data_IF_777787441258
#
_entry.id   IF_777787441258
#
_cell.length_a   1.000
_cell.length_b   1.000
_cell.length_c   1.000
_cell.angle_alpha   90.00
_cell.angle_beta   90.00
_cell.angle_gamma   90.00
#
_symmetry.space_group_name_H-M   'P 1'
#
loop_
_entity.id
_entity.type
_entity.pdbx_description
1 polymer ?
#
# COMPACT_ATOMS: atom_id res chain seq x y z
N UNK A 1 -48.23 -83.67 8.78
CA UNK A 1 -49.00 -82.76 9.70
C UNK A 1 -47.56 -82.01 9.95
N UNK A 2 -47.49 -80.43 10.42
CA UNK A 2 -47.06 -79.69 10.41
C UNK A 2 -45.79 -79.90 11.67
N UNK A 3 -44.57 -79.21 11.24
CA UNK A 3 -43.76 -78.40 11.68
C UNK A 3 -42.33 -78.79 11.75
N UNK A 4 -41.76 -77.51 11.20
CA UNK A 4 -40.36 -76.41 11.58
C UNK A 4 -39.73 -77.08 12.47
N UNK A 5 -38.42 -77.40 11.80
CA UNK A 5 -37.35 -76.19 11.38
C UNK A 5 -36.22 -76.00 12.74
N UNK A 6 -34.94 -76.34 12.38
CA UNK A 6 -33.58 -74.93 12.65
C UNK A 6 -32.76 -75.70 11.94
N UNK A 7 -32.03 -75.49 10.92
CA UNK A 7 -31.00 -75.94 10.01
C UNK A 7 -30.24 -74.50 9.63
N UNK A 8 -29.22 -74.58 11.08
CA UNK A 8 -28.21 -73.56 11.06
C UNK A 8 -27.25 -73.61 9.50
N UNK A 9 -27.20 -72.68 8.73
CA UNK A 9 -26.36 -72.98 7.66
C UNK A 9 -25.87 -71.19 7.65
N UNK A 10 -24.64 -70.74 8.18
CA UNK A 10 -23.93 -69.21 8.28
C UNK A 10 -23.42 -68.98 6.93
N UNK A 11 -24.64 -67.87 6.66
CA UNK A 11 -24.65 -66.92 5.20
C UNK A 11 -23.46 -65.85 5.29
N UNK A 12 -22.68 -65.84 4.21
CA UNK A 12 -21.90 -64.82 3.80
C UNK A 12 -22.36 -63.80 3.47
N UNK A 13 -21.13 -62.41 4.00
CA UNK A 13 -21.31 -61.25 4.07
C UNK A 13 -21.94 -60.98 2.30
N UNK A 14 -22.88 -60.60 1.85
CA UNK A 14 -23.30 -59.78 0.78
C UNK A 14 -23.51 -58.12 1.29
N UNK A 15 -22.02 -57.44 0.67
CA UNK A 15 -21.79 -55.84 0.24
C UNK A 15 -22.88 -55.57 -0.93
N UNK A 16 -23.56 -54.72 -0.57
CA UNK A 16 -24.52 -54.45 -2.38
C UNK A 16 -25.55 -52.87 -1.71
N UNK A 17 -24.44 -51.98 -2.10
CA UNK A 17 -25.40 -50.63 -2.28
C UNK A 17 -26.50 -49.98 -1.65
N UNK A 18 -26.15 -48.76 -1.30
CA UNK A 18 -26.84 -47.89 -0.92
C UNK A 18 -25.89 -45.96 -0.69
N UNK A 19 -24.96 -46.13 -1.87
CA UNK A 19 -24.05 -44.89 -2.36
C UNK A 19 -25.63 -43.71 -2.49
N UNK A 20 -25.75 -43.22 -1.65
CA UNK A 20 -26.50 -42.09 -2.02
C UNK A 20 -25.70 -41.17 -2.58
N UNK A 21 -26.25 -40.56 -4.08
CA UNK A 21 -25.70 -39.43 -5.13
C UNK A 21 -26.05 -38.50 -4.14
N UNK A 22 -24.74 -37.88 -3.52
CA UNK A 22 -24.74 -36.30 -3.30
C UNK A 22 -23.44 -36.02 -4.02
N UNK A 23 -23.15 -35.97 -5.42
CA UNK A 23 -22.10 -35.60 -6.27
C UNK A 23 -22.99 -34.19 -7.46
N UNK A 24 -24.02 -33.63 -6.95
CA UNK A 24 -24.33 -32.87 -7.82
C UNK A 24 -24.15 -30.99 -7.63
N UNK A 25 -23.54 -31.05 -6.35
CA UNK A 25 -23.07 -29.42 -5.47
C UNK A 25 -21.62 -28.93 -5.88
N UNK A 26 -20.59 -29.65 -6.20
CA UNK A 26 -19.77 -29.47 -6.35
C UNK A 26 -19.02 -28.82 -7.91
N UNK A 27 -20.12 -28.62 -8.84
CA UNK A 27 -19.55 -28.65 -10.72
C UNK A 27 -19.43 -26.81 -10.59
N UNK A 28 -19.66 -26.07 -9.47
CA UNK A 28 -19.45 -24.43 -9.96
C UNK A 28 -18.16 -24.32 -9.05
N UNK A 29 -16.99 -24.61 -8.55
CA UNK A 29 -16.15 -24.83 -8.18
C UNK A 29 -15.19 -24.80 -9.09
N UNK A 30 -14.84 -23.98 -9.85
CA UNK A 30 -13.77 -24.17 -10.63
C UNK A 30 -13.75 -23.84 -11.95
N UNK A 31 -15.20 -23.34 -13.00
CA UNK A 31 -14.79 -23.01 -13.79
C UNK A 31 -14.44 -21.23 -14.05
N UNK A 32 -13.10 -21.42 -14.63
CA UNK A 32 -12.31 -20.09 -14.64
C UNK A 32 -13.39 -19.56 -16.52
N UNK A 33 -13.82 -18.40 -16.02
CA UNK A 33 -14.22 -17.86 -17.06
C UNK A 33 -12.92 -16.98 -17.84
N UNK A 34 -12.58 -16.39 -19.05
CA UNK A 34 -11.81 -15.68 -19.47
C UNK A 34 -12.69 -14.36 -20.57
N UNK A 35 -12.64 -13.42 -20.36
CA UNK A 35 -13.05 -12.36 -21.29
C UNK A 35 -11.96 -11.46 -21.45
N UNK A 36 -12.33 -10.83 -22.70
CA UNK A 36 -11.72 -9.56 -23.21
C UNK A 36 -12.52 -8.38 -22.46
N UNK A 37 -12.38 -7.26 -21.88
CA UNK A 37 -12.76 -6.53 -21.45
C UNK A 37 -12.41 -5.00 -21.71
N UNK A 38 -12.52 -3.61 -21.67
CA UNK A 38 -11.98 -2.56 -21.76
C UNK A 38 -11.97 -2.26 -19.94
N UNK A 39 -10.68 -1.75 -19.91
CA UNK A 39 -10.36 -1.17 -18.56
C UNK A 39 -9.45 -0.20 -18.77
N UNK A 40 -9.26 1.03 -17.63
CA UNK A 40 -8.14 1.92 -17.39
C UNK A 40 -7.05 1.13 -17.08
N UNK A 41 -6.30 1.47 -17.66
CA UNK A 41 -4.71 1.00 -16.98
C UNK A 41 -3.91 2.51 -17.02
N UNK A 42 -3.09 2.90 -15.58
CA UNK A 42 -2.56 3.93 -14.87
C UNK A 42 -1.02 3.60 -14.91
N UNK A 43 -0.31 4.58 -15.01
CA UNK A 43 0.98 4.20 -15.16
C UNK A 43 1.41 5.47 -13.72
N UNK A 44 1.95 5.19 -12.99
CA UNK A 44 2.29 6.37 -11.94
C UNK A 44 3.71 6.74 -10.94
N UNK A 45 3.50 7.90 -10.71
CA UNK A 45 5.14 8.16 -10.14
C UNK A 45 5.46 7.39 -8.89
N UNK A 46 5.99 6.84 -7.93
CA UNK A 46 6.42 6.85 -5.98
C UNK A 46 5.05 6.44 -5.57
N UNK A 47 5.01 7.87 -5.31
CA UNK A 47 3.45 8.26 -4.86
C UNK A 47 2.06 7.87 -5.40
N UNK A 48 2.27 7.77 -6.39
CA UNK A 48 0.91 7.60 -7.02
C UNK A 48 -0.07 9.22 -7.35
N UNK A 49 0.87 10.21 -7.08
CA UNK A 49 0.29 11.68 -7.02
C UNK A 49 0.33 12.09 -8.41
N UNK A 50 1.06 11.90 -9.31
CA UNK A 50 1.22 11.79 -10.48
C UNK A 50 0.89 10.61 -11.32
N UNK A 51 -0.52 10.44 -12.09
CA UNK A 51 -0.63 9.44 -12.85
C UNK A 51 -0.90 9.91 -14.41
N UNK A 52 -0.79 8.85 -15.02
CA UNK A 52 -1.30 8.81 -16.61
C UNK A 52 -1.87 7.43 -16.63
N UNK A 53 -3.22 7.79 -17.57
CA UNK A 53 -4.31 6.84 -17.81
C UNK A 53 -4.32 6.91 -19.05
N UNK A 54 -4.91 5.80 -19.52
CA UNK A 54 -5.16 5.17 -21.12
C UNK A 54 -5.77 4.04 -20.98
N UNK A 55 -6.61 3.71 -22.01
CA UNK A 55 -7.45 2.35 -22.09
C UNK A 55 -6.80 1.42 -22.80
N UNK A 56 -7.00 0.37 -22.00
CA UNK A 56 -6.73 -1.28 -22.58
C UNK A 56 -7.73 -1.87 -22.92
N UNK A 57 -7.12 -2.65 -23.66
CA UNK A 57 -8.12 -4.20 -23.97
C UNK A 57 -7.11 -5.03 -23.15
N UNK A 58 -7.90 -5.53 -21.73
CA UNK A 58 -7.93 -6.16 -21.09
C UNK A 58 -8.17 -7.90 -20.58
N UNK A 59 -7.33 -9.01 -20.96
CA UNK A 59 -7.93 -10.09 -20.94
C UNK A 59 -7.97 -10.45 -19.20
N UNK A 60 -8.98 -10.75 -18.79
CA UNK A 60 -9.26 -10.96 -17.65
C UNK A 60 -9.83 -12.29 -16.93
N UNK A 61 -9.82 -12.98 -16.07
CA UNK A 61 -9.95 -14.73 -15.62
C UNK A 61 -10.48 -14.46 -14.37
N UNK A 62 -11.43 -14.82 -14.30
CA UNK A 62 -12.56 -14.99 -13.31
C UNK A 62 -13.16 -16.23 -12.36
N UNK A 63 -12.75 -16.95 -11.50
CA UNK A 63 -13.13 -17.75 -10.57
C UNK A 63 -13.58 -17.50 -9.55
N UNK A 64 -14.45 -18.73 -8.60
CA UNK A 64 -14.87 -18.87 -7.51
C UNK A 64 -13.61 -19.82 -7.15
N UNK A 65 -13.33 -19.54 -6.08
CA UNK A 65 -12.51 -20.55 -5.03
C UNK A 65 -13.50 -21.28 -3.98
N UNK A 66 -12.73 -22.33 -3.65
CA UNK A 66 -13.20 -23.34 -2.76
C UNK A 66 -13.71 -22.40 -1.22
N UNK A 67 -13.35 -21.45 -1.24
CA UNK A 67 -14.43 -20.36 0.03
C UNK A 67 -15.54 -19.89 -0.70
N UNK A 68 -15.56 -19.68 -1.72
CA UNK A 68 -16.93 -19.16 -1.98
C UNK A 68 -16.82 -17.73 -2.76
N UNK A 69 -15.06 -17.36 -2.35
CA UNK A 69 -14.78 -16.27 -2.84
C UNK A 69 -14.49 -16.09 -4.51
N UNK A 70 -15.02 -14.76 -5.54
CA UNK A 70 -14.46 -14.67 -6.55
C UNK A 70 -12.98 -13.69 -6.44
N UNK A 71 -12.24 -14.32 -7.39
CA UNK A 71 -10.77 -14.21 -8.07
C UNK A 71 -10.93 -14.02 -9.28
N UNK A 72 -10.25 -12.32 -9.49
CA UNK A 72 -9.97 -11.88 -10.24
C UNK A 72 -9.02 -11.44 -10.87
N UNK A 73 -8.08 -12.16 -11.50
CA UNK A 73 -6.80 -12.17 -12.39
C UNK A 73 -6.37 -11.44 -14.01
N UNK A 74 -6.06 -10.49 -13.76
CA UNK A 74 -5.70 -10.18 -15.27
C UNK A 74 -4.40 -10.75 -15.86
N UNK A 75 -4.75 -11.40 -17.20
CA UNK A 75 -4.23 -12.08 -18.10
C UNK A 75 -2.95 -11.52 -18.67
N UNK A 76 -3.71 -10.07 -19.54
CA UNK A 76 -2.63 -9.11 -19.96
C UNK A 76 -3.70 -7.89 -20.39
N UNK A 77 -2.95 -6.82 -20.99
CA UNK A 77 -3.31 -5.46 -20.95
C UNK A 77 -2.42 -4.96 -21.98
N UNK A 78 -3.44 -4.65 -23.15
CA UNK A 78 -2.61 -3.80 -24.20
C UNK A 78 -3.12 -2.49 -24.38
N UNK A 79 -2.60 -1.15 -24.42
CA UNK A 79 -2.87 0.04 -24.66
C UNK A 79 -3.77 0.17 -25.37
N UNK A 80 -4.86 0.78 -26.21
CA UNK A 80 -5.55 0.83 -27.17
C UNK A 80 -5.18 2.46 -27.92
N UNK A 81 -4.19 2.23 -29.16
CA UNK A 81 -3.79 3.16 -29.79
C UNK A 81 -4.75 3.57 -31.23
N UNK A 82 -5.62 2.68 -31.46
CA UNK A 82 -6.49 3.05 -32.67
C UNK A 82 -7.62 2.88 -32.01
N UNK A 83 -8.74 3.89 -31.53
CA UNK A 83 -9.71 4.40 -31.43
C UNK A 83 -10.39 5.19 -31.91
N UNK A 84 -11.38 4.95 -32.14
CA UNK A 84 -12.42 6.26 -33.20
C UNK A 84 -13.50 6.27 -31.38
N UNK A 85 -14.00 7.93 -32.05
CA UNK A 85 -15.57 8.04 -31.13
C UNK A 85 -14.63 9.41 -30.46
N UNK A 86 -15.29 9.62 -29.04
CA UNK A 86 -15.13 10.62 -27.59
C UNK A 86 -15.05 10.09 -26.67
N UNK A 87 -13.65 10.34 -26.18
CA UNK A 87 -13.53 10.00 -24.65
C UNK A 87 -13.37 11.20 -24.19
N UNK A 88 -13.90 11.04 -22.45
CA UNK A 88 -14.05 12.25 -21.30
C UNK A 88 -13.73 11.51 -20.18
N UNK A 89 -12.47 12.02 -20.03
CA UNK A 89 -11.78 11.38 -18.21
C UNK A 89 -12.47 12.38 -17.29
N UNK A 90 -13.11 11.95 -16.24
CA UNK A 90 -13.86 12.40 -15.34
C UNK A 90 -12.41 12.19 -14.21
N UNK A 91 -11.75 13.21 -13.69
CA UNK A 91 -11.50 13.09 -12.56
C UNK A 91 -12.05 13.63 -11.30
N UNK A 92 -11.60 12.36 -9.89
CA UNK A 92 -12.34 13.18 -8.55
C UNK A 92 -11.71 14.46 -8.34
N UNK A 93 -12.42 15.24 -7.58
CA UNK A 93 -12.48 16.57 -6.95
C UNK A 93 -10.99 17.05 -6.43
N UNK A 94 -10.42 18.23 -6.75
CA UNK A 94 -8.83 18.75 -6.46
C UNK A 94 -8.09 18.03 -7.14
N UNK A 95 -8.20 16.57 -7.88
CA UNK A 95 -7.42 16.85 -8.93
C UNK A 95 -7.06 17.71 -10.20
N UNK A 96 -6.01 17.90 -11.54
CA UNK A 96 -5.77 18.91 -11.86
C UNK A 96 -4.87 18.34 -13.18
N UNK A 97 -4.84 18.33 -14.56
CA UNK A 97 -4.32 17.76 -15.46
C UNK A 97 -2.76 18.48 -15.21
N UNK A 98 -1.72 17.12 -15.27
CA UNK A 98 -0.35 17.47 -15.50
C UNK A 98 0.35 17.85 -16.33
N UNK A 99 1.27 18.81 -16.19
CA UNK A 99 2.15 19.31 -17.21
C UNK A 99 3.03 17.65 -18.29
N UNK A 100 2.99 18.12 -19.29
CA UNK A 100 3.13 16.99 -20.49
C UNK A 100 4.79 16.73 -20.26
N UNK A 101 5.40 18.12 -19.82
CA UNK A 101 6.72 17.82 -19.38
C UNK A 101 6.94 16.99 -18.38
N UNK A 102 6.27 17.33 -17.27
CA UNK A 102 6.51 16.65 -16.14
C UNK A 102 6.23 15.04 -16.18
N UNK A 103 4.82 15.01 -16.71
CA UNK A 103 4.59 13.42 -16.61
C UNK A 103 6.55 12.62 -17.93
N UNK A 104 6.56 13.23 -18.70
CA UNK A 104 7.73 12.73 -19.86
C UNK A 104 9.26 12.95 -18.34
N UNK A 105 9.18 13.89 -17.59
CA UNK A 105 10.67 13.39 -16.74
C UNK A 105 10.14 12.35 -15.60
N UNK A 106 8.79 12.07 -15.29
CA UNK A 106 8.78 11.58 -13.79
C UNK A 106 8.42 10.22 -14.40
N UNK A 107 7.70 10.27 -15.77
CA UNK A 107 7.36 8.55 -15.73
C UNK A 107 8.18 8.04 -17.00
N UNK A 108 8.85 8.73 -17.90
CA UNK A 108 9.39 8.58 -19.16
C UNK A 108 8.23 8.41 -20.56
N UNK A 109 6.85 9.01 -20.18
CA UNK A 109 5.72 9.07 -21.00
C UNK A 109 5.18 9.89 -21.51
N UNK A 110 4.19 10.26 -22.39
CA UNK A 110 3.97 11.36 -22.75
C UNK A 110 2.39 11.32 -22.87
N UNK A 111 1.41 12.14 -22.70
CA UNK A 111 0.06 12.40 -22.66
C UNK A 111 0.16 12.72 -24.53
N UNK A 112 -1.19 12.10 -24.65
CA UNK A 112 -1.54 12.20 -26.36
C UNK A 112 -1.36 13.43 -26.93
N UNK A 113 -0.72 13.76 -27.99
CA UNK A 113 -0.27 14.68 -28.75
C UNK A 113 0.90 15.71 -27.96
N UNK A 114 1.08 15.34 -26.74
CA UNK A 114 2.13 16.03 -25.85
C UNK A 114 1.59 17.03 -24.87
N UNK A 115 -0.25 16.72 -24.95
CA UNK A 115 -0.83 17.27 -23.87
C UNK A 115 -1.98 16.79 -23.07
N UNK A 116 -1.76 16.70 -22.37
CA UNK A 116 -2.54 16.38 -21.20
C UNK A 116 -4.35 17.05 -20.99
N UNK A 117 -4.75 16.49 -21.87
CA UNK A 117 -6.58 17.01 -21.94
C UNK A 117 -7.55 15.87 -21.18
N UNK A 118 -8.82 16.85 -21.10
CA UNK A 118 -9.92 15.89 -20.96
C UNK A 118 -10.66 14.80 -22.08
N UNK A 119 -10.23 15.18 -23.61
CA UNK A 119 -10.69 13.80 -24.72
C UNK A 119 -9.50 13.46 -24.86
N UNK A 120 -8.30 13.31 -24.61
CA UNK A 120 -7.30 12.76 -25.03
C UNK A 120 -7.33 11.32 -24.67
N UNK A 121 -7.15 10.46 -25.72
CA UNK A 121 -7.47 9.46 -25.45
C UNK A 121 -5.87 8.36 -24.45
N UNK A 122 -5.01 9.24 -24.19
CA UNK A 122 -4.30 8.80 -23.26
C UNK A 122 -4.27 10.69 -22.43
N UNK A 123 -4.15 10.66 -21.40
CA UNK A 123 -4.22 11.98 -20.83
C UNK A 123 -3.40 11.73 -18.79
N UNK A 124 -3.37 12.23 -18.22
CA UNK A 124 -2.36 12.71 -16.88
C UNK A 124 -2.83 13.44 -15.87
N UNK A 125 -2.73 13.44 -14.39
CA UNK A 125 -3.62 14.12 -13.73
C UNK A 125 -2.53 14.38 -12.67
N UNK A 126 -2.45 14.94 -11.63
CA UNK A 126 -2.50 15.11 -10.44
C UNK A 126 -3.27 14.75 -9.62
N UNK A 127 -2.86 14.01 -8.89
CA UNK A 127 -4.25 13.09 -7.80
C UNK A 127 -4.19 13.85 -6.53
N UNK A 128 -4.79 14.55 -5.91
CA UNK A 128 -5.02 14.98 -4.16
C UNK A 128 -4.43 14.06 -4.00
N UNK A 129 -4.05 13.86 -2.20
CA UNK A 129 -3.96 13.03 -1.47
C UNK A 129 -5.10 12.24 -1.02
N UNK A 130 -5.32 10.77 -1.05
CA UNK A 130 -6.32 10.21 -0.56
C UNK A 130 -6.85 8.98 -1.39
N UNK A 131 -7.80 8.94 -1.51
CA UNK A 131 -8.72 7.91 -2.64
C UNK A 131 -8.99 8.45 -3.52
N UNK A 132 -8.67 8.31 -4.72
CA UNK A 132 -9.02 8.81 -6.15
C UNK A 132 -9.91 8.05 -7.15
N UNK A 133 -10.85 8.21 -7.68
CA UNK A 133 -11.42 7.34 -8.48
C UNK A 133 -11.60 7.93 -9.57
N UNK A 134 -11.35 7.46 -10.71
CA UNK A 134 -11.30 8.16 -12.00
C UNK A 134 -12.02 6.98 -12.85
N UNK A 135 -12.75 7.75 -14.05
CA UNK A 135 -14.10 7.60 -14.75
C UNK A 135 -13.99 7.98 -15.48
N UNK A 136 -14.51 7.14 -16.52
CA UNK A 136 -13.95 7.81 -18.34
C UNK A 136 -16.01 8.04 -18.97
N UNK A 137 -16.37 8.28 -19.94
CA UNK A 137 -17.09 8.53 -20.20
C UNK A 137 -17.24 8.80 -21.57
N UNK A 138 -18.07 8.85 -22.57
CA UNK A 138 -18.25 9.09 -23.81
C UNK A 138 -18.60 7.71 -24.74
N UNK A 139 -17.91 7.51 -26.40
CA UNK A 139 -18.64 6.17 -27.19
C UNK A 139 -17.51 6.39 -27.70
N UNK A 140 -16.90 4.90 -27.94
CA UNK A 140 -15.51 4.76 -28.49
C UNK A 140 -16.12 3.51 -29.60
N UNK A 141 -15.12 2.61 -30.71
CA UNK A 141 -15.71 1.78 -31.51
C UNK A 141 -14.26 0.90 -31.80
N UNK A 142 -14.02 0.04 -31.26
CA UNK A 142 -12.89 -0.58 -31.28
C UNK A 142 -13.14 -2.20 -31.95
N UNK A 143 -12.69 -2.25 -33.04
CA UNK A 143 -12.65 -3.29 -34.20
C UNK A 143 -14.31 -3.56 -34.67
N UNK A 144 -15.03 -2.56 -35.24
CA UNK A 144 -16.43 -1.93 -35.48
C UNK A 144 -17.40 -1.97 -34.33
N UNK A 145 -17.29 -2.48 -32.81
CA UNK A 145 -17.76 -2.70 -31.96
C UNK A 145 -17.94 -1.34 -31.24
N UNK A 146 -19.07 -0.79 -31.06
CA UNK A 146 -19.01 0.59 -29.84
C UNK A 146 -19.77 -0.31 -28.70
N UNK A 147 -18.86 1.02 -27.68
CA UNK A 147 -18.45 0.68 -26.26
C UNK A 147 -19.31 2.30 -25.86
N UNK A 148 -20.65 2.28 -24.63
CA UNK A 148 -20.24 3.18 -23.97
C UNK A 148 -19.22 3.38 -22.77
N UNK A 149 -18.49 4.21 -22.58
CA UNK A 149 -17.67 4.06 -21.76
C UNK A 149 -17.72 3.95 -20.29
N UNK A 150 -19.26 4.63 -20.36
CA UNK A 150 -19.54 5.02 -18.57
C UNK A 150 -20.12 3.80 -18.29
N UNK A 151 -20.85 3.00 -18.78
CA UNK A 151 -21.19 1.32 -18.27
C UNK A 151 -20.06 0.45 -18.99
N UNK A 152 -19.38 0.41 -19.81
CA UNK A 152 -18.55 -1.20 -19.87
C UNK A 152 -17.09 -0.68 -19.41
N UNK A 153 -16.93 0.64 -19.16
CA UNK A 153 -15.37 0.63 -18.63
C UNK A 153 -15.85 0.99 -17.30
N UNK A 154 -15.04 0.22 -16.03
CA UNK A 154 -15.27 0.42 -14.28
C UNK A 154 -14.53 1.65 -14.13
N UNK A 155 -14.90 1.90 -13.07
CA UNK A 155 -13.65 3.15 -12.84
C UNK A 155 -12.55 2.31 -12.00
N UNK A 156 -11.49 3.22 -12.17
CA UNK A 156 -10.52 2.88 -11.61
C UNK A 156 -10.11 3.71 -9.97
N UNK A 157 -9.46 2.78 -9.10
CA UNK A 157 -9.37 3.62 -7.82
C UNK A 157 -7.97 3.59 -7.57
N UNK A 158 -6.91 5.15 -7.71
CA UNK A 158 -6.02 5.16 -7.02
C UNK A 158 -5.58 5.72 -6.19
N UNK A 159 -4.86 5.02 -5.05
CA UNK A 159 -4.75 5.98 -3.77
C UNK A 159 -3.56 6.47 -4.21
N UNK A 160 -3.51 7.40 -3.24
CA UNK A 160 -2.10 8.50 -3.35
C UNK A 160 -2.07 8.91 -1.98
N UNK A 161 -0.12 8.39 -1.48
CA UNK A 161 0.04 8.69 0.04
C UNK A 161 -0.09 10.12 -0.26
N UNK A 162 0.57 11.41 0.89
CA UNK A 162 1.14 11.90 1.26
C UNK A 162 2.35 11.79 0.57
N UNK A 163 2.62 12.41 -0.85
CA UNK A 163 4.17 12.45 -1.18
C UNK A 163 5.42 13.21 -0.45
N UNK A 164 5.75 12.99 0.50
CA UNK A 164 6.83 13.24 1.61
C UNK A 164 7.09 12.14 2.62
N UNK A 165 7.69 10.81 1.79
CA UNK A 165 7.85 9.88 2.76
C UNK A 165 9.30 9.29 2.21
N UNK A 166 10.10 9.45 3.01
CA UNK A 166 12.09 9.17 2.43
C UNK A 166 12.15 8.07 2.95
N UNK A 167 13.01 7.31 2.33
CA UNK A 167 13.78 5.89 3.22
C UNK A 167 14.34 6.12 4.37
N UNK A 168 14.98 7.38 4.36
CA UNK A 168 15.84 8.08 5.82
C UNK A 168 15.08 9.94 5.73
N UNK A 169 15.48 9.67 7.80
CA UNK A 169 15.18 11.12 7.71
C UNK A 169 16.69 11.41 8.52
N UNK A 170 16.56 12.96 8.43
CA UNK A 170 18.02 13.52 9.56
C UNK A 170 17.30 14.23 10.49
N UNK A 171 17.45 13.76 11.88
CA UNK A 171 17.38 14.72 13.15
C UNK A 171 18.17 15.77 13.27
N UNK A 172 18.07 16.97 13.32
CA UNK A 172 19.15 17.95 13.73
C UNK A 172 19.63 17.97 15.51
N UNK A 173 20.16 17.88 15.54
CA UNK A 173 20.60 17.76 17.10
C UNK A 173 21.84 19.33 17.57
N UNK A 174 21.69 19.36 19.00
CA UNK A 174 22.67 20.30 19.32
C UNK A 174 23.75 19.44 20.05
N UNK A 175 23.84 18.16 19.82
CA UNK A 175 24.89 17.50 20.54
C UNK A 175 26.49 17.30 20.44
N UNK A 176 27.20 16.81 21.48
CA UNK A 176 28.69 16.34 20.49
C UNK A 176 28.13 15.31 20.25
N UNK A 177 29.97 14.75 19.33
CA UNK A 177 29.70 13.78 18.75
C UNK A 177 29.84 12.29 19.76
N UNK A 178 30.51 12.38 20.81
CA UNK A 178 30.44 11.63 21.81
C UNK A 178 29.23 11.01 22.65
N UNK A 179 28.52 12.45 22.83
CA UNK A 179 26.91 11.76 23.59
C UNK A 179 26.02 11.41 22.52
N UNK A 180 25.92 12.03 21.05
CA UNK A 180 24.99 11.75 19.71
C UNK A 180 25.62 10.16 19.68
N UNK A 181 26.93 9.69 19.49
CA UNK A 181 27.00 8.01 18.82
C UNK A 181 26.22 7.02 20.33
N UNK A 182 26.33 7.57 21.53
CA UNK A 182 26.16 7.03 22.34
C UNK A 182 24.30 6.97 22.06
N UNK A 183 23.98 7.90 21.68
CA UNK A 183 22.54 7.62 21.65
C UNK A 183 22.03 7.01 21.03
N UNK A 184 22.90 6.78 19.21
CA UNK A 184 22.45 6.43 18.51
C UNK A 184 22.63 4.56 18.70
N UNK A 185 23.85 4.45 19.61
CA UNK A 185 24.10 3.14 19.96
C UNK A 185 22.59 2.57 20.42
N UNK A 186 22.35 3.40 21.40
CA UNK A 186 21.04 2.95 22.58
C UNK A 186 19.75 2.76 21.42
N UNK A 187 19.55 4.12 20.65
CA UNK A 187 18.52 3.75 19.74
C UNK A 187 18.38 2.11 18.91
N UNK A 188 19.71 1.98 18.54
CA UNK A 188 19.84 0.42 17.83
C UNK A 188 19.27 -0.42 18.74
N UNK A 189 19.81 -0.15 19.89
CA UNK A 189 19.05 -1.83 20.74
C UNK A 189 17.81 -1.86 20.12
N UNK A 190 16.97 -1.08 20.07
CA UNK A 190 15.52 -1.59 19.73
C UNK A 190 14.72 -1.10 18.15
N UNK A 191 16.26 -1.05 17.43
CA UNK A 191 16.15 -1.12 15.83
C UNK A 191 15.02 -1.51 15.05
N UNK A 192 15.09 -2.91 15.20
CA UNK A 192 13.73 -3.38 14.59
C UNK A 192 11.91 -3.15 14.92
N UNK A 193 12.06 -2.37 15.82
CA UNK A 193 10.80 -2.07 16.82
C UNK A 193 10.30 -0.73 15.59
N UNK A 194 12.07 0.04 15.64
CA UNK A 194 11.68 1.32 14.98
C UNK A 194 11.96 1.15 13.24
N UNK A 195 11.86 0.03 12.76
CA UNK A 195 12.05 -0.72 11.31
C UNK A 195 12.80 0.32 10.44
N UNK A 196 13.77 0.25 11.32
CA UNK A 196 15.05 1.30 11.11
C UNK A 196 16.36 1.58 11.53
N UNK A 197 17.11 1.43 10.72
CA UNK A 197 18.82 1.31 11.34
C UNK A 197 19.12 3.06 11.74
N UNK A 198 19.49 3.55 12.72
CA UNK A 198 20.30 4.64 13.73
C UNK A 198 21.66 4.70 13.31
N UNK A 199 22.11 6.19 12.53
CA UNK A 199 22.94 6.79 12.30
C UNK A 199 23.67 7.96 12.79
N UNK A 200 24.81 8.30 13.57
CA UNK A 200 25.35 9.41 13.12
C UNK A 200 25.44 9.97 11.97
N UNK A 201 25.15 11.08 11.30
CA UNK A 201 25.11 12.32 10.23
C UNK A 201 25.79 13.60 10.42
N UNK A 202 27.00 13.85 10.79
CA UNK A 202 27.72 14.81 11.29
C UNK A 202 27.42 15.26 13.07
N UNK A 203 26.43 15.47 13.27
CA UNK A 203 26.05 16.10 14.40
C UNK A 203 24.72 15.75 14.77
N UNK A 204 24.22 15.11 13.71
CA UNK A 204 22.81 14.87 13.86
C UNK A 204 22.87 13.32 13.45
N UNK A 205 21.13 13.26 14.17
CA UNK A 205 20.85 11.52 13.94
C UNK A 205 20.20 11.25 12.68
N UNK A 206 20.22 10.44 11.88
CA UNK A 206 19.63 9.61 10.60
C UNK A 206 19.36 8.40 11.28
N UNK A 207 17.96 8.58 11.01
CA UNK A 207 17.11 6.91 10.86
C UNK A 207 17.14 6.90 9.04
N UNK A 208 17.68 5.37 8.85
CA UNK A 208 16.92 4.89 7.33
C UNK A 208 16.05 3.50 7.37
N UNK A 209 14.83 3.94 7.08
CA UNK A 209 14.18 2.70 7.00
C UNK A 209 14.07 1.50 6.36
N UNK A 210 13.67 0.31 7.11
CA UNK A 210 13.48 -0.87 6.14
C UNK A 210 12.61 -0.86 5.56
N UNK A 211 12.68 -2.27 4.31
CA UNK A 211 11.76 -2.05 3.08
C UNK A 211 10.76 -2.17 3.56
N UNK A 212 9.12 -1.67 3.03
CA UNK A 212 8.20 -1.27 3.24
C UNK A 212 8.06 -0.33 4.76
N UNK A 213 8.40 0.33 4.75
CA UNK A 213 8.72 1.58 5.94
C UNK A 213 9.28 2.75 5.09
N UNK A 214 8.52 3.81 5.79
CA UNK A 214 8.82 5.31 5.14
C UNK A 214 9.24 6.11 6.97
N UNK A 215 9.49 7.46 6.40
CA UNK A 215 9.45 8.39 7.20
C UNK A 215 8.33 9.15 6.59
N UNK A 216 7.77 10.20 7.57
CA UNK A 216 6.72 11.38 7.12
C UNK A 216 7.33 12.98 6.79
N UNK A 217 7.81 13.65 5.71
CA UNK A 217 8.59 14.44 5.92
C UNK A 217 7.31 15.83 7.03
N UNK A 218 6.22 15.22 6.83
CA UNK A 218 5.28 16.34 7.78
C UNK A 218 5.93 16.31 9.35
N UNK A 219 6.46 14.82 9.78
CA UNK A 219 7.28 14.65 11.00
C UNK A 219 8.44 15.12 10.80
N UNK A 220 8.77 16.36 10.91
CA UNK A 220 10.41 16.93 11.27
C UNK A 220 9.98 18.57 12.86
N UNK A 221 10.44 17.62 13.58
CA UNK A 221 10.41 18.06 14.72
C UNK A 221 11.99 18.41 14.91
N UNK A 222 12.09 19.67 15.25
CA UNK A 222 13.65 20.34 15.54
C UNK A 222 14.11 19.80 16.95
N UNK A 223 15.21 20.29 17.33
CA UNK A 223 15.79 19.71 18.97
C UNK A 223 15.19 20.69 19.44
N UNK A 224 14.66 19.61 20.25
CA UNK A 224 14.20 20.00 21.89
C UNK A 224 12.23 20.21 21.84
N UNK A 225 12.13 19.75 20.44
CA UNK A 225 10.60 20.05 20.12
C UNK A 225 10.15 18.12 20.16
N UNK A 226 8.75 18.24 19.76
CA UNK A 226 7.76 16.62 19.87
C UNK A 226 6.82 17.25 18.79
N UNK A 227 6.68 16.10 17.99
CA UNK A 227 5.40 16.09 17.02
C UNK A 227 4.10 14.99 17.17
N UNK A 228 2.90 14.99 17.41
CA UNK A 228 1.97 13.95 17.30
C UNK A 228 1.84 13.63 16.08
N UNK A 229 1.47 12.46 15.53
CA UNK A 229 1.21 12.33 14.51
C UNK A 229 -0.11 11.61 14.56
N UNK A 230 -1.51 11.42 13.54
CA UNK A 230 -2.31 11.11 13.55
C UNK A 230 -2.42 9.17 13.67
N UNK A 231 -1.41 8.69 13.09
CA UNK A 231 -0.92 7.03 12.54
C UNK A 231 0.01 6.70 13.90
N UNK A 232 -0.23 6.10 14.49
CA UNK A 232 0.62 4.94 15.78
C UNK A 232 1.55 4.50 15.21
N UNK A 233 3.09 4.07 15.16
CA UNK A 233 3.85 3.30 14.99
C UNK A 233 4.65 2.69 15.47
N UNK A 234 5.42 1.75 15.82
CA UNK A 234 6.49 0.89 16.42
C UNK A 234 7.44 2.07 16.52
N UNK A 235 8.24 2.32 17.99
CA UNK A 235 9.78 3.07 18.30
C UNK A 235 10.39 2.88 18.57
N UNK A 236 11.72 3.11 18.57
CA UNK A 236 12.74 2.73 19.64
C UNK A 236 12.88 4.11 20.78
N UNK A 237 13.01 4.55 21.45
CA UNK A 237 13.08 5.21 22.35
C UNK A 237 14.44 5.56 23.60
N UNK A 238 14.94 6.29 23.47
CA UNK A 238 16.34 6.52 23.98
C UNK A 238 16.14 7.90 25.51
N UNK A 239 16.44 7.65 26.56
CA UNK A 239 16.32 8.88 27.46
C UNK A 239 17.35 8.97 28.01
N UNK A 240 18.39 9.97 27.66
CA UNK A 240 19.59 10.45 28.47
C UNK A 240 19.38 11.52 29.58
N UNK A 241 19.38 10.51 30.67
CA UNK A 241 19.50 11.14 31.56
C UNK A 241 20.98 12.07 32.38
N UNK A 242 20.91 13.06 32.29
CA UNK A 242 22.29 13.97 33.12
C UNK A 242 22.39 14.30 34.58
N UNK A 243 23.07 13.45 35.16
CA UNK A 243 23.45 13.47 36.73
C UNK A 243 24.20 14.61 36.72
N UNK A 244 23.73 15.57 38.02
CA UNK A 244 24.48 16.40 38.40
C UNK A 244 25.18 15.97 39.65
N UNK A 245 25.67 14.40 39.75
CA UNK A 245 26.04 13.91 40.39
C UNK A 245 26.36 12.12 40.19
N UNK A 246 25.80 11.45 39.79
CA UNK A 246 26.36 10.09 38.64
C UNK A 246 26.75 10.28 37.53
N UNK A 247 26.91 9.18 36.97
CA UNK A 247 27.62 9.00 35.83
C UNK A 247 26.62 9.03 34.86
N UNK A 248 26.56 9.93 33.24
CA UNK A 248 25.42 10.04 32.58
C UNK A 248 24.92 8.45 32.27
N UNK A 249 23.75 8.25 31.96
CA UNK A 249 22.89 7.45 31.77
C UNK A 249 21.88 7.54 30.54
N UNK A 250 22.02 6.23 30.01
CA UNK A 250 21.09 6.10 28.84
C UNK A 250 20.56 5.03 29.20
N UNK A 251 18.40 5.43 28.52
CA UNK A 251 17.75 4.32 29.34
C UNK A 251 16.98 3.99 27.58
N UNK A 252 17.70 2.53 27.15
CA UNK A 252 16.77 2.71 25.95
C UNK A 252 15.22 1.54 26.13
N UNK A 253 14.46 1.96 25.36
CA UNK A 253 12.93 1.17 25.34
C UNK A 253 12.29 0.93 24.37
N UNK A 254 11.41 0.22 23.96
CA UNK A 254 10.54 0.22 22.54
C UNK A 254 9.26 0.45 23.70
N UNK A 255 8.36 1.07 22.40
CA UNK A 255 6.92 0.95 22.08
C UNK A 255 6.21 0.54 20.90
N UNK A 256 5.30 -0.15 21.19
CA UNK A 256 4.38 -1.35 19.49
C UNK A 256 3.59 -0.07 19.07
N UNK A 257 2.86 1.02 19.77
CA UNK A 257 2.24 2.31 19.16
C UNK A 257 2.07 3.13 20.09
N UNK A 258 3.24 4.07 19.14
CA UNK A 258 3.25 5.39 19.37
C UNK A 258 3.06 6.25 18.50
N UNK A 259 2.32 7.56 18.90
CA UNK A 259 1.99 8.74 17.47
C UNK A 259 3.21 9.98 18.22
N UNK A 260 4.04 10.08 19.51
CA UNK A 260 4.46 10.41 19.47
C UNK A 260 6.14 10.30 18.77
N UNK A 261 6.65 11.97 18.10
CA UNK A 261 8.05 11.49 17.73
C UNK A 261 8.54 13.24 18.67
N UNK A 262 9.82 12.26 19.54
CA UNK A 262 10.68 13.69 20.25
C UNK A 262 11.79 13.20 19.19
N UNK A 263 12.61 14.69 19.75
CA UNK A 263 13.56 15.07 19.55
C UNK A 263 14.70 15.99 20.65
N UNK A 264 14.75 15.22 21.43
CA UNK A 264 15.75 15.62 22.24
C UNK A 264 14.53 16.33 23.43
N UNK A 265 13.58 15.90 23.44
CA UNK A 265 12.55 16.44 23.99
C UNK A 265 13.06 16.24 25.24
N UNK A 266 12.15 17.77 26.38
CA UNK A 266 12.61 17.11 27.81
C UNK A 266 11.31 16.70 28.37
N UNK A 267 10.72 15.68 29.33
CA UNK A 267 9.65 15.14 29.48
C UNK A 267 9.89 15.79 31.22
N UNK A 268 10.59 16.57 31.15
CA UNK A 268 10.34 16.84 32.45
C UNK A 268 10.94 18.06 32.82
N UNK A 269 10.47 19.13 33.80
CA UNK A 269 10.46 20.32 34.00
C UNK A 269 12.04 20.58 34.34
N UNK A 270 12.98 19.76 34.11
CA UNK A 270 14.15 20.16 34.99
C UNK A 270 15.12 20.78 33.91
N UNK A 271 15.16 20.15 32.26
CA UNK A 271 15.24 20.32 30.81
C UNK A 271 16.57 19.58 31.14
N UNK A 272 17.40 18.78 31.98
CA UNK A 272 18.41 18.25 31.90
C UNK A 272 18.10 16.93 31.48
N UNK A 273 17.11 16.22 31.43
CA UNK A 273 16.92 15.18 30.92
C UNK A 273 16.23 14.99 29.01
N UNK A 274 16.21 14.34 28.37
CA UNK A 274 16.51 14.47 26.77
C UNK A 274 16.19 13.00 26.59
N UNK A 275 14.67 12.96 25.75
CA UNK A 275 14.56 11.87 25.32
C UNK A 275 14.22 12.22 23.86
N UNK A 276 14.45 10.53 22.96
CA UNK A 276 14.15 10.52 21.71
C UNK A 276 13.64 9.81 20.99
N UNK A 277 12.15 9.29 20.63
CA UNK A 277 11.12 8.62 20.01
C UNK A 277 11.15 8.39 18.50
N UNK A 278 11.50 7.88 17.97
CA UNK A 278 11.71 7.46 16.38
C UNK A 278 11.38 6.21 16.06
N UNK A 279 11.07 5.88 14.65
CA UNK A 279 10.39 4.51 13.92
C UNK A 279 9.66 5.10 12.46
N UNK A 280 9.97 4.23 11.57
CA UNK A 280 9.11 4.39 10.73
C UNK A 280 7.71 4.07 10.46
N UNK A 281 6.80 4.26 9.53
CA UNK A 281 5.99 4.47 9.71
C UNK A 281 5.61 2.94 8.59
N UNK A 282 4.80 1.98 8.49
CA UNK A 282 4.39 0.80 7.39
C UNK A 282 3.73 1.49 6.39
N UNK A 283 4.08 1.37 5.02
CA UNK A 283 3.72 1.64 3.89
C UNK A 283 2.18 1.27 3.68
N UNK A 284 2.20 0.10 4.53
CA UNK A 284 0.32 -0.48 4.75
C UNK A 284 -0.45 0.05 5.33
N UNK A 285 0.01 1.21 6.43
CA UNK A 285 -0.75 2.10 7.43
C UNK A 285 -0.75 3.48 7.17
N UNK A 286 -0.16 3.46 5.94
CA UNK A 286 -0.34 5.08 5.54
C UNK A 286 -1.40 5.10 4.46
#
# INVERSE_FOLDING_TARGET
>A
MKSNNILIIKKKLLISAAIVSTATLLGSCGKTETANELRIVDECNENNDLCRFELADTQVSRYTNVFGKNIERVQSQTPLNDMQGTIRWDAPAGASFADNSEVQSELGASCQDNVCTQNSKSTAFKLPVGSNTIRTSGTVTIDGKTFDLATDVPPLVINTSVAHNSGEHVFPTELNSLTLQKIVDHLNENRYSAHGVFLADGNNIKIICEPGYVWLDEVDPSYGQEFVSKIGRSVSVVTHIKGKKSKEQFVAARYLNSVDTLNGFSLDNSGDNRTWTIGCWSVKDI
#
